data_IF_002191517288
#
_entry.id   IF_002191517288
#
_cell.length_a   1.000
_cell.length_b   1.000
_cell.length_c   1.000
_cell.angle_alpha   90.00
_cell.angle_beta   90.00
_cell.angle_gamma   90.00
#
_symmetry.space_group_name_H-M   'P 1'
#
loop_
_entity.id
_entity.type
_entity.pdbx_description
1 polymer ?
#
# COMPACT_ATOMS: atom_id res chain seq x y z
N UNK A 1 30.78 0.81 -14.36
CA UNK A 1 30.16 1.26 -13.62
C UNK A 1 30.86 1.99 -12.75
N UNK A 2 30.26 3.17 -12.06
CA UNK A 2 30.84 4.47 -11.07
C UNK A 2 31.31 4.24 -10.34
N UNK A 3 32.41 4.44 -9.53
CA UNK A 3 32.64 4.43 -8.05
C UNK A 3 31.78 4.69 -7.21
N UNK A 4 31.21 4.12 -6.23
CA UNK A 4 30.68 4.67 -5.14
C UNK A 4 31.37 5.88 -4.49
N UNK A 5 29.97 6.75 -4.66
CA UNK A 5 30.25 8.23 -3.41
C UNK A 5 30.80 7.94 -2.19
N UNK A 6 31.82 8.52 -1.87
CA UNK A 6 32.18 8.05 -0.48
C UNK A 6 31.95 9.39 0.31
N UNK A 7 31.71 9.09 1.64
CA UNK A 7 31.26 9.81 2.23
C UNK A 7 32.39 10.38 3.27
N UNK A 8 32.69 11.58 3.69
CA UNK A 8 33.68 12.52 4.09
C UNK A 8 33.02 13.10 5.60
N UNK A 9 34.40 13.27 6.61
CA UNK A 9 33.72 13.71 8.20
C UNK A 9 32.96 15.23 7.55
N UNK A 10 32.98 15.82 6.49
CA UNK A 10 32.37 16.81 6.08
C UNK A 10 30.89 17.04 5.48
N UNK A 11 30.03 15.83 5.50
CA UNK A 11 29.07 15.30 5.31
C UNK A 11 28.55 15.37 6.80
N UNK A 12 27.87 16.27 7.31
CA UNK A 12 26.97 16.84 8.57
C UNK A 12 26.31 17.41 8.30
N UNK A 13 25.61 17.41 9.51
CA UNK A 13 24.51 18.76 9.53
C UNK A 13 25.04 19.89 9.94
N UNK A 14 25.45 20.97 9.39
CA UNK A 14 26.13 22.78 9.54
C UNK A 14 25.33 23.50 10.07
N UNK A 15 26.11 24.21 10.89
CA UNK A 15 25.02 24.94 11.33
C UNK A 15 25.44 26.14 10.63
N UNK A 16 24.28 27.35 10.93
CA UNK A 16 24.35 28.55 9.52
C UNK A 16 25.74 28.89 9.51
N UNK A 17 25.89 29.59 11.01
CA UNK A 17 27.54 30.24 10.51
C UNK A 17 28.83 29.19 9.50
N UNK A 18 28.96 27.96 9.88
CA UNK A 18 29.69 26.99 8.72
C UNK A 18 28.84 27.12 7.37
N UNK A 19 27.67 27.04 7.42
CA UNK A 19 27.10 27.34 6.20
C UNK A 19 27.68 28.92 5.42
N UNK A 20 27.80 30.02 6.34
CA UNK A 20 27.88 31.18 5.53
C UNK A 20 29.29 31.31 5.06
N UNK A 21 30.25 30.82 6.30
CA UNK A 21 31.54 30.32 6.34
C UNK A 21 31.97 29.69 4.69
N UNK A 22 31.03 28.38 4.61
CA UNK A 22 31.18 27.63 3.47
C UNK A 22 31.19 28.50 2.11
N UNK A 23 30.25 29.47 2.07
CA UNK A 23 29.42 29.87 1.00
C UNK A 23 29.98 31.36 0.89
N UNK A 24 30.54 31.99 1.28
CA UNK A 24 31.25 33.25 1.68
C UNK A 24 31.80 33.97 0.28
N UNK A 25 32.05 33.05 -0.37
CA UNK A 25 32.10 33.54 -2.21
C UNK A 25 30.61 33.68 -3.44
N UNK A 26 30.05 33.27 -2.71
CA UNK A 26 28.43 33.28 -3.30
C UNK A 26 27.26 33.55 -2.25
N UNK A 27 27.16 34.98 -1.41
CA UNK A 27 26.46 35.34 -0.87
C UNK A 27 24.74 35.10 -1.12
N UNK A 28 24.70 35.60 -2.70
CA UNK A 28 23.35 34.88 -3.30
C UNK A 28 22.92 33.64 -3.15
N UNK A 29 23.23 33.31 -3.24
CA UNK A 29 23.39 31.93 -3.05
C UNK A 29 22.52 31.15 -1.78
N UNK A 30 22.96 31.94 -0.54
CA UNK A 30 22.48 31.86 1.45
C UNK A 30 20.92 32.43 0.88
N UNK A 31 20.86 33.81 0.02
CA UNK A 31 19.95 34.71 0.19
C UNK A 31 18.97 34.00 -0.35
N UNK A 32 18.64 33.36 -1.11
CA UNK A 32 18.46 32.32 -2.12
C UNK A 32 17.72 31.38 -1.49
N UNK A 33 18.14 30.66 -0.77
CA UNK A 33 17.60 29.51 0.38
C UNK A 33 16.59 29.91 1.60
N UNK A 34 16.78 30.87 1.55
CA UNK A 34 15.01 31.83 2.34
C UNK A 34 14.01 32.08 1.44
N UNK A 35 14.14 32.75 0.05
CA UNK A 35 13.44 33.06 -1.20
C UNK A 35 12.78 31.69 -1.57
N UNK A 36 13.25 31.00 -1.62
CA UNK A 36 12.79 29.08 -2.08
C UNK A 36 12.20 28.37 -0.90
N UNK A 37 12.49 28.83 0.31
CA UNK A 37 11.74 28.21 1.41
C UNK A 37 10.71 29.31 1.09
N UNK A 38 10.72 30.47 0.99
CA UNK A 38 9.60 31.23 1.04
C UNK A 38 8.62 30.83 0.04
N UNK A 39 9.06 30.89 -1.10
CA UNK A 39 8.27 30.11 -2.41
C UNK A 39 7.26 28.63 -2.06
N UNK A 40 8.04 27.92 -1.23
CA UNK A 40 7.93 26.48 -1.31
C UNK A 40 7.06 26.15 0.23
N UNK A 41 6.94 27.61 0.74
CA UNK A 41 5.83 27.31 1.88
C UNK A 41 4.49 27.20 1.55
N UNK A 42 4.18 25.63 1.68
CA UNK A 42 2.86 25.00 1.54
C UNK A 42 2.73 23.92 2.52
N UNK A 43 1.53 24.13 3.59
CA UNK A 43 1.85 22.82 4.13
C UNK A 43 0.27 22.60 3.99
N UNK A 44 0.53 20.84 3.83
CA UNK A 44 -0.28 19.78 3.15
C UNK A 44 -1.74 19.65 4.19
N UNK A 45 -3.07 19.83 3.88
CA UNK A 45 -3.74 19.73 5.32
C UNK A 45 -4.38 18.58 4.78
N UNK A 46 -4.73 17.81 6.22
CA UNK A 46 -5.15 16.82 6.26
C UNK A 46 -6.41 16.56 5.79
N UNK A 47 -6.94 15.84 4.80
CA UNK A 47 -8.13 15.51 4.86
C UNK A 47 -8.65 14.08 4.72
N UNK A 48 -9.90 14.12 4.74
CA UNK A 48 -10.77 12.37 4.56
C UNK A 48 -10.70 11.53 3.21
N UNK A 49 -10.29 10.91 2.96
CA UNK A 49 -9.88 9.94 1.76
C UNK A 49 -11.13 10.20 1.42
N UNK A 50 -11.16 10.33 -0.45
CA UNK A 50 -11.63 10.48 -1.16
C UNK A 50 -11.93 9.27 -2.19
N UNK A 51 -13.25 8.16 -1.95
CA UNK A 51 -12.85 7.26 -2.76
C UNK A 51 -14.27 6.99 -4.07
N UNK A 52 -14.28 6.81 -4.40
CA UNK A 52 -15.42 6.79 -5.56
C UNK A 52 -16.21 5.71 -4.48
N UNK A 53 -17.52 5.80 -4.87
CA UNK A 53 -18.47 4.84 -4.82
C UNK A 53 -18.45 3.39 -5.75
N UNK A 54 -18.16 2.31 -5.52
CA UNK A 54 -17.91 1.39 -6.70
C UNK A 54 -19.34 0.66 -6.55
N UNK A 55 -19.94 0.30 -5.59
CA UNK A 55 -21.56 -0.24 -5.66
C UNK A 55 -22.53 0.46 -4.17
N UNK A 56 -23.63 0.31 -4.93
CA UNK A 56 -24.29 0.62 -3.75
C UNK A 56 -24.60 -0.11 -2.29
N UNK A 57 -24.31 -1.39 -2.28
CA UNK A 57 -23.47 -1.91 -1.40
C UNK A 57 -22.16 -2.78 -0.73
N UNK A 58 -21.05 -1.98 -1.08
CA UNK A 58 -20.20 -2.35 -0.95
C UNK A 58 -19.31 -3.47 -0.20
N UNK A 59 -20.11 -3.63 0.85
CA UNK A 59 -20.01 -4.37 2.07
C UNK A 59 -20.30 -5.93 1.45
N UNK A 60 -21.59 -5.91 0.80
CA UNK A 60 -22.33 -7.58 0.21
C UNK A 60 -21.46 -7.82 -0.85
N UNK A 61 -21.29 -6.67 -1.77
CA UNK A 61 -20.35 -7.19 -2.78
C UNK A 61 -18.87 -7.33 -3.06
N UNK A 62 -18.46 -6.92 -2.23
CA UNK A 62 -17.04 -7.36 -1.22
C UNK A 62 -17.06 -8.79 -0.82
N UNK A 63 -18.32 -9.13 0.09
CA UNK A 63 -18.17 -10.88 0.22
C UNK A 63 -18.46 -11.97 -0.75
N UNK A 64 -19.70 -10.97 -1.45
CA UNK A 64 -19.68 -12.26 -2.65
C UNK A 64 -18.35 -12.22 -3.85
N UNK A 65 -17.76 -10.80 -3.89
CA UNK A 65 -16.72 -11.33 -4.39
C UNK A 65 -15.72 -11.91 -4.11
N UNK A 66 -15.61 -12.19 -2.87
CA UNK A 66 -14.02 -12.26 -1.75
C UNK A 66 -14.19 -13.99 -2.02
N UNK A 67 -16.12 -13.83 -1.69
CA UNK A 67 -15.92 -15.83 -1.57
C UNK A 67 -16.04 -17.05 -3.32
N UNK A 68 -16.90 -16.15 -4.03
CA UNK A 68 -16.47 -16.62 -5.38
C UNK A 68 -14.84 -16.49 -5.86
N UNK A 69 -14.15 -15.65 -5.40
CA UNK A 69 -12.79 -15.64 -5.84
C UNK A 69 -12.25 -17.38 -4.85
N UNK A 70 -12.46 -17.15 -4.12
CA UNK A 70 -11.65 -17.95 -2.99
C UNK A 70 -11.88 -19.24 -3.43
N UNK A 71 -13.29 -19.82 -3.45
CA UNK A 71 -13.88 -20.87 -3.75
C UNK A 71 -13.01 -21.12 -5.59
N UNK A 72 -12.65 -20.09 -6.74
CA UNK A 72 -12.21 -20.22 -7.43
C UNK A 72 -10.63 -20.38 -7.62
N UNK A 73 -10.03 -20.16 -6.51
CA UNK A 73 -8.84 -19.96 -6.29
C UNK A 73 -8.46 -21.88 -5.80
N UNK A 74 -9.32 -22.22 -4.72
CA UNK A 74 -9.20 -23.49 -4.28
C UNK A 74 -9.72 -24.86 -5.19
N UNK A 75 -10.06 -24.04 -6.61
CA UNK A 75 -10.00 -25.45 -7.19
C UNK A 75 -9.12 -25.51 -8.73
N UNK A 76 -8.13 -24.65 -8.66
CA UNK A 76 -7.05 -24.76 -8.96
C UNK A 76 -5.72 -24.69 -8.63
N UNK A 77 -5.62 -24.22 -7.22
CA UNK A 77 -3.83 -24.22 -7.04
C UNK A 77 -3.84 -25.02 -5.66
N UNK A 78 -2.89 -26.10 -5.45
CA UNK A 78 -3.16 -26.68 -4.60
C UNK A 78 -2.64 -26.19 -3.22
N UNK A 79 -3.94 -26.08 -1.96
CA UNK A 79 -3.56 -25.57 -0.99
C UNK A 79 -2.83 -25.94 0.34
N UNK A 80 -2.43 -25.09 1.19
CA UNK A 80 -1.59 -25.45 1.74
C UNK A 80 -2.14 -25.75 3.42
N UNK A 81 -3.66 -25.21 3.81
CA UNK A 81 -4.73 -25.41 4.48
C UNK A 81 -5.88 -26.35 4.35
N UNK A 82 -7.32 -26.92 5.25
CA UNK A 82 -8.14 -26.88 4.81
C UNK A 82 -9.39 -26.26 4.03
N UNK A 83 -10.13 -26.51 3.17
CA UNK A 83 -11.08 -25.20 3.00
C UNK A 83 -11.82 -24.35 4.16
N UNK A 84 -11.88 -25.45 5.22
CA UNK A 84 -12.68 -24.32 6.12
C UNK A 84 -11.57 -23.79 6.79
N UNK A 85 -10.64 -23.77 6.81
CA UNK A 85 -9.16 -22.78 7.32
C UNK A 85 -9.17 -22.01 6.65
N UNK A 86 -9.22 -21.54 4.81
CA UNK A 86 -9.34 -20.80 4.49
C UNK A 86 -10.41 -20.01 4.68
N UNK A 87 -11.90 -20.43 4.92
CA UNK A 87 -13.17 -20.07 5.04
C UNK A 87 -13.45 -19.33 6.49
N UNK A 88 -12.60 -19.72 7.24
CA UNK A 88 -12.54 -19.06 8.57
C UNK A 88 -11.56 -18.01 8.66
N UNK A 89 -10.02 -17.46 7.71
CA UNK A 89 -9.42 -17.03 7.64
C UNK A 89 -10.02 -15.70 6.84
N UNK A 90 -10.91 -15.83 5.57
CA UNK A 90 -11.56 -15.12 4.75
C UNK A 90 -12.71 -14.19 5.70
N UNK A 91 -13.98 -15.19 6.32
CA UNK A 91 -14.39 -14.63 7.33
C UNK A 91 -14.13 -13.35 7.91
N UNK A 92 -12.81 -13.45 9.01
CA UNK A 92 -12.49 -12.85 9.63
C UNK A 92 -11.35 -11.77 8.96
N UNK A 93 -10.78 -11.75 7.99
CA UNK A 93 -10.21 -10.53 7.38
C UNK A 93 -11.48 -9.67 6.67
N UNK A 94 -13.09 -10.16 6.12
CA UNK A 94 -13.76 -9.46 5.95
C UNK A 94 -14.47 -8.63 7.13
N UNK A 95 -14.58 -9.34 8.31
CA UNK A 95 -14.88 -8.96 9.29
C UNK A 95 -14.22 -7.26 9.69
N UNK A 96 -12.81 -7.25 9.72
CA UNK A 96 -11.96 -6.30 9.89
C UNK A 96 -12.15 -5.19 8.83
N UNK A 97 -12.21 -5.38 7.29
CA UNK A 97 -11.97 -4.88 6.64
C UNK A 97 -13.46 -4.18 6.45
N UNK A 98 -14.18 -4.59 6.66
CA UNK A 98 -15.79 -4.14 7.08
C UNK A 98 -16.11 -2.99 8.48
N UNK A 99 -15.47 -3.70 9.05
CA UNK A 99 -15.21 -2.51 10.79
C UNK A 99 -14.54 -1.07 10.30
N UNK A 100 -13.36 -1.48 9.40
CA UNK A 100 -12.39 -0.24 9.47
C UNK A 100 -12.97 0.64 7.97
N UNK A 101 -14.19 0.20 7.55
CA UNK A 101 -14.86 0.99 6.54
C UNK A 101 -14.11 1.06 4.54
N UNK A 102 -12.93 -0.23 4.76
CA UNK A 102 -12.32 -0.18 3.44
C UNK A 102 -13.52 -0.90 2.60
N UNK A 103 -14.16 -1.51 2.87
CA UNK A 103 -15.04 -2.33 1.38
C UNK A 103 -14.21 -1.75 0.23
N UNK A 104 -14.84 -0.19 -0.34
CA UNK A 104 -14.79 0.30 -1.46
C UNK A 104 -13.73 0.30 -2.04
N UNK A 105 -12.79 0.19 -0.87
CA UNK A 105 -11.15 0.69 -1.52
C UNK A 105 -10.84 -0.91 -2.13
N UNK A 106 -10.65 -2.06 -1.54
CA UNK A 106 -10.47 -3.23 -1.64
C UNK A 106 -11.41 -3.49 -3.64
N UNK A 107 -12.62 -3.27 -3.37
CA UNK A 107 -13.54 -3.53 -4.72
C UNK A 107 -12.61 -2.49 -5.60
N UNK A 108 -12.56 -0.92 -5.60
CA UNK A 108 -11.52 -0.43 -6.89
C UNK A 108 -10.13 -0.68 -7.40
N UNK A 109 -9.40 -1.51 -6.13
CA UNK A 109 -8.28 -2.00 -6.51
C UNK A 109 -8.48 -3.30 -7.04
N UNK A 110 -9.28 -3.75 -6.48
CA UNK A 110 -9.74 -5.47 -7.71
C UNK A 110 -10.00 -5.22 -9.10
N UNK A 111 -10.82 -4.51 -8.99
CA UNK A 111 -11.53 -3.64 -10.60
C UNK A 111 -10.89 -3.41 -11.19
N UNK A 112 -9.71 -2.33 -11.26
CA UNK A 112 -8.41 -1.82 -12.09
C UNK A 112 -7.47 -3.05 -12.18
N UNK A 113 -7.13 -4.14 -11.00
CA UNK A 113 -6.37 -5.24 -11.30
C UNK A 113 -6.88 -6.30 -12.14
N UNK A 114 -8.02 -6.57 -12.24
CA UNK A 114 -8.96 -7.73 -13.01
C UNK A 114 -8.81 -6.87 -14.87
N UNK A 115 -9.08 -5.87 -14.49
CA UNK A 115 -8.82 -4.95 -15.86
C UNK A 115 -7.74 -4.80 -16.78
N UNK A 116 -6.77 -5.32 -16.03
CA UNK A 116 -5.77 -5.23 -16.71
C UNK A 116 -5.31 -6.76 -16.83
N UNK A 117 -5.53 -7.32 -16.42
CA UNK A 117 -5.60 -8.89 -16.46
C UNK A 117 -5.80 -9.48 -17.46
N UNK A 118 -7.08 -8.66 -17.59
CA UNK A 118 -8.28 -9.09 -18.62
C UNK A 118 -7.34 -8.77 -20.43
N UNK A 119 -7.11 -7.24 -19.91
CA UNK A 119 -6.38 -6.77 -21.12
C UNK A 119 -5.10 -7.39 -21.24
N UNK A 120 -4.53 -8.53 -20.57
CA UNK A 120 -2.96 -9.03 -21.59
C UNK A 120 -2.30 -7.78 -21.04
N UNK A 121 -1.99 -7.30 -19.79
CA UNK A 121 -1.30 -6.37 -18.70
C UNK A 121 -0.83 -6.94 -18.02
N UNK A 122 0.68 -7.29 -18.09
CA UNK A 122 1.59 -7.89 -16.66
C UNK A 122 1.24 -7.39 -15.29
N UNK A 123 0.65 -8.01 -14.58
CA UNK A 123 0.54 -7.38 -13.34
C UNK A 123 1.16 -8.52 -11.98
N UNK A 124 1.71 -8.01 -11.45
CA UNK A 124 3.06 -8.25 -10.36
C UNK A 124 1.88 -9.40 -9.49
N UNK A 125 2.97 -10.40 -8.45
CA UNK A 125 1.90 -11.10 -7.65
C UNK A 125 1.80 -10.35 -6.66
N UNK A 126 2.41 -9.33 -6.57
CA UNK A 126 1.76 -8.52 -4.95
C UNK A 126 3.42 -8.55 -4.71
N UNK A 127 3.45 -7.20 -3.21
CA UNK A 127 4.57 -7.18 -2.24
C UNK A 127 3.81 -6.73 -0.89
N UNK A 128 4.87 -6.28 -0.30
CA UNK A 128 4.47 -5.80 1.02
C UNK A 128 3.75 -6.34 1.85
N UNK A 129 2.88 -5.30 3.45
CA UNK A 129 2.44 -5.87 3.80
C UNK A 129 0.77 -6.38 3.13
N UNK A 130 0.46 -5.63 1.58
CA UNK A 130 -0.75 -6.50 1.61
C UNK A 130 -0.61 -7.57 0.93
N UNK A 131 0.53 -8.37 0.50
CA UNK A 131 0.35 -9.78 0.88
C UNK A 131 0.03 -10.47 1.93
N UNK A 132 -0.17 -9.88 2.28
CA UNK A 132 -0.76 -11.52 3.85
C UNK A 132 -2.42 -11.17 3.81
N UNK A 133 -3.33 -10.56 2.58
CA UNK A 133 -4.83 -10.59 2.70
C UNK A 133 -5.36 -11.63 2.00
N UNK A 134 -5.46 -12.74 2.55
CA UNK A 134 -6.23 -13.43 2.01
C UNK A 134 -7.88 -13.20 0.82
N UNK A 135 -8.03 -12.09 1.22
CA UNK A 135 -9.14 -11.32 0.78
C UNK A 135 -8.73 -10.62 -0.78
N UNK A 136 -7.61 -9.98 -0.36
CA UNK A 136 -7.09 -9.65 -1.88
C UNK A 136 -6.50 -10.47 -2.58
N UNK A 137 -6.22 -12.05 -2.25
CA UNK A 137 -5.68 -12.81 -3.09
C UNK A 137 -6.78 -13.63 -4.06
N UNK A 138 -7.93 -13.88 -2.65
CA UNK A 138 -8.82 -14.13 -3.48
C UNK A 138 -9.58 -13.10 -4.34
N UNK A 139 -9.96 -11.92 -4.70
CA UNK A 139 -10.06 -10.75 -5.36
C UNK A 139 -9.03 -10.59 -6.46
N UNK A 140 -7.90 -11.50 -6.58
CA UNK A 140 -6.85 -11.34 -7.58
C UNK A 140 -6.28 -10.28 -7.29
N UNK A 141 -6.03 -9.38 -6.95
CA UNK A 141 -4.92 -8.13 -6.55
C UNK A 141 -3.95 -9.24 -6.13
N UNK A 142 -3.25 -9.65 -5.33
CA UNK A 142 -2.49 -10.25 -4.95
C UNK A 142 -2.36 -12.18 -5.58
N UNK A 143 -1.40 -12.33 -5.61
CA UNK A 143 -0.80 -13.91 -6.21
C UNK A 143 -0.10 -15.23 -5.34
N UNK A 144 -0.06 -14.56 -4.13
CA UNK A 144 0.56 -14.93 -3.09
C UNK A 144 -0.44 -15.64 -2.15
N UNK A 145 -0.44 -16.84 -1.92
CA UNK A 145 -1.12 -17.32 -1.09
C UNK A 145 -0.93 -17.27 0.85
N UNK A 146 -1.41 -16.30 1.70
CA UNK A 146 -0.91 -15.85 2.56
C UNK A 146 -0.71 -16.98 3.90
N UNK A 147 -1.76 -18.03 3.34
CA UNK A 147 -1.48 -18.92 4.33
C UNK A 147 -0.44 -20.05 4.37
N UNK A 148 -0.02 -20.31 2.65
CA UNK A 148 1.32 -21.45 2.72
C UNK A 148 2.37 -20.86 2.91
N UNK A 149 2.34 -18.86 3.37
CA UNK A 149 3.44 -18.54 3.35
C UNK A 149 3.38 -17.91 5.28
N UNK A 150 2.30 -18.75 5.84
CA UNK A 150 2.16 -18.01 7.28
C UNK A 150 1.95 -16.42 7.28
N UNK A 151 1.44 -15.64 6.22
CA UNK A 151 1.81 -14.47 6.40
C UNK A 151 0.55 -13.72 7.15
N UNK A 152 0.96 -12.33 7.91
CA UNK A 152 0.22 -12.01 9.03
C UNK A 152 -1.11 -10.95 8.30
N UNK A 153 -1.69 -10.92 8.14
CA UNK A 153 -2.94 -10.11 8.04
C UNK A 153 -3.20 -8.45 8.79
N UNK A 154 -2.45 -8.71 10.08
CA UNK A 154 -2.17 -7.53 11.05
C UNK A 154 -1.18 -6.72 10.85
N UNK A 155 -0.65 -6.97 9.99
CA UNK A 155 0.75 -6.24 8.98
C UNK A 155 0.29 -5.24 8.21
N UNK A 156 -1.31 -5.94 7.52
CA UNK A 156 -2.08 -4.83 6.43
C UNK A 156 -2.86 -3.96 6.97
N UNK A 157 -3.56 -4.93 7.45
CA UNK A 157 -4.77 -4.17 8.45
C UNK A 157 -4.78 -3.93 10.02
N UNK A 158 -4.59 -3.46 10.30
CA UNK A 158 -4.89 -3.35 12.44
C UNK A 158 -5.63 -2.16 12.61
N UNK A 159 -6.57 -2.52 13.01
CA UNK A 159 -7.76 -1.93 13.65
C UNK A 159 -7.04 -0.80 14.87
N UNK A 160 -6.16 -0.92 15.94
CA UNK A 160 -5.32 -0.14 16.73
C UNK A 160 -4.45 0.35 15.64
N UNK A 161 -4.56 0.30 14.51
CA UNK A 161 -3.56 1.48 13.40
C UNK A 161 -4.31 2.04 12.73
N UNK A 162 -5.28 3.87 13.04
CA UNK A 162 -5.80 3.78 12.04
C UNK A 162 -5.42 4.77 10.95
N UNK A 163 -4.72 4.02 10.18
CA UNK A 163 -4.45 4.18 8.33
C UNK A 163 -5.11 3.70 7.22
N UNK A 164 -5.38 4.34 6.42
CA UNK A 164 -6.04 3.67 5.22
C UNK A 164 -4.63 2.40 4.62
N UNK A 165 -5.28 1.79 4.41
CA UNK A 165 -4.04 0.77 3.73
C UNK A 165 -3.54 0.74 2.50
N UNK A 166 -2.68 0.35 2.12
CA UNK A 166 -1.54 0.64 0.71
C UNK A 166 -1.34 -0.85 0.21
N UNK A 167 -2.03 -0.98 -0.96
CA UNK A 167 -1.53 -1.79 -1.60
C UNK A 167 -0.34 -1.66 -2.89
N UNK A 168 0.85 -2.24 -2.33
CA UNK A 168 2.14 -2.56 -3.50
C UNK A 168 1.82 -3.22 -4.55
N UNK A 169 1.90 -2.74 -6.17
CA UNK A 169 1.65 -3.97 -6.85
C UNK A 169 2.45 -4.11 -7.91
#
# INVERSE_FOLDING_TARGET
>A
QQPRRRLTPQHYFKSEAEMVALFADLPEALENTVEIAKRCAYAAQKRKPILPKFADDEVNELRRQANEGLQARLKVIPHSATPEEYQARLDFELSIIEKMGFPGYFLIVADFIKWAKDHGIPVGPGRGSGAGSLVAYALTITDLDPLRYALLFERFLNPERVSMPDFDI
#
